data_IF_761234132714
#
_entry.id   IF_761234132714
#
_cell.length_a   1.000
_cell.length_b   1.000
_cell.length_c   1.000
_cell.angle_alpha   90.00
_cell.angle_beta   90.00
_cell.angle_gamma   90.00
#
_symmetry.space_group_name_H-M   'P 1'
#
loop_
_entity.id
_entity.type
_entity.pdbx_description
1 polymer ?
#
# COMPACT_ATOMS: atom_id res chain seq x y z
N UNK A 1 14.31 -8.14 -29.84
CA UNK A 1 13.42 -7.29 -30.90
C UNK A 1 14.54 -6.41 -31.02
N UNK A 2 14.93 -5.08 -30.35
CA UNK A 2 15.63 -3.89 -30.83
C UNK A 2 17.29 -4.41 -31.20
N UNK A 3 17.94 -5.47 -30.62
CA UNK A 3 18.78 -5.54 -31.27
C UNK A 3 19.13 -6.42 -33.03
N UNK A 4 17.65 -7.08 -32.94
CA UNK A 4 17.37 -7.87 -34.09
C UNK A 4 17.23 -6.78 -34.90
N UNK A 5 16.99 -5.52 -34.77
CA UNK A 5 16.60 -4.79 -35.83
C UNK A 5 17.43 -3.18 -36.23
N UNK A 6 18.22 -2.91 -35.22
CA UNK A 6 18.91 -2.40 -35.20
C UNK A 6 20.57 -3.07 -35.40
N UNK A 7 21.20 -2.47 -36.15
CA UNK A 7 22.78 -2.86 -36.26
C UNK A 7 23.88 -2.14 -35.40
N UNK A 8 23.52 -1.27 -34.61
CA UNK A 8 24.14 -0.42 -33.26
C UNK A 8 22.73 0.09 -32.94
N UNK A 9 22.50 -0.20 -31.24
CA UNK A 9 21.59 0.17 -30.45
C UNK A 9 22.13 1.39 -29.75
N UNK A 10 21.26 2.95 -30.49
CA UNK A 10 21.63 4.21 -29.51
C UNK A 10 21.94 4.20 -28.16
N UNK A 11 23.30 4.53 -27.34
CA UNK A 11 23.70 4.52 -26.22
C UNK A 11 22.35 5.09 -25.60
N UNK A 12 21.60 6.00 -25.80
CA UNK A 12 20.25 6.81 -25.10
C UNK A 12 19.33 5.71 -24.91
N UNK A 13 19.09 4.28 -25.69
CA UNK A 13 18.29 3.69 -25.15
C UNK A 13 18.64 2.83 -24.32
N UNK A 14 19.52 1.56 -24.44
CA UNK A 14 20.31 1.12 -23.77
C UNK A 14 20.56 1.65 -22.11
N UNK A 15 20.35 3.33 -22.11
CA UNK A 15 20.52 3.78 -20.58
C UNK A 15 18.75 3.69 -20.46
N UNK A 16 17.89 3.94 -20.82
CA UNK A 16 16.68 3.83 -20.93
C UNK A 16 15.85 2.69 -20.09
N UNK A 17 16.44 1.71 -21.30
CA UNK A 17 15.69 0.60 -21.13
C UNK A 17 16.87 -0.18 -19.56
N UNK A 18 17.94 0.01 -19.35
CA UNK A 18 18.35 -0.04 -18.11
C UNK A 18 17.92 1.04 -16.40
N UNK A 19 17.48 1.75 -16.88
CA UNK A 19 16.47 3.18 -15.93
C UNK A 19 15.17 2.20 -15.90
N UNK A 20 14.66 1.78 -16.68
CA UNK A 20 13.37 1.16 -16.81
C UNK A 20 13.37 -0.34 -15.23
N UNK A 21 14.21 -0.91 -16.39
CA UNK A 21 14.31 -2.16 -15.38
C UNK A 21 14.72 -2.20 -14.25
N UNK A 22 15.85 -0.79 -13.87
CA UNK A 22 15.78 -0.69 -12.42
C UNK A 22 15.00 -0.22 -11.73
N UNK A 23 14.45 0.44 -12.02
CA UNK A 23 12.44 1.19 -12.01
C UNK A 23 11.50 -0.19 -11.35
N UNK A 24 11.29 -0.93 -12.48
CA UNK A 24 10.40 -2.02 -12.31
C UNK A 24 11.15 -3.16 -11.02
N UNK A 25 12.48 -3.42 -10.81
CA UNK A 25 13.44 -3.80 -10.09
C UNK A 25 12.65 -3.95 -8.79
N UNK A 26 13.20 -2.33 -8.32
CA UNK A 26 12.14 -1.52 -7.03
C UNK A 26 10.79 -1.56 -6.91
N UNK A 27 10.46 -2.11 -7.57
CA UNK A 27 8.77 -1.88 -7.52
C UNK A 27 8.14 -3.53 -7.80
N UNK A 28 8.67 -4.32 -7.36
CA UNK A 28 8.86 -5.77 -6.89
C UNK A 28 8.86 -6.32 -5.33
N UNK A 29 7.44 -7.52 -5.33
CA UNK A 29 7.48 -7.64 -4.01
C UNK A 29 8.24 -8.78 -4.19
N UNK A 30 8.73 -9.62 -2.90
CA UNK A 30 9.30 -10.33 -3.01
C UNK A 30 9.21 -11.91 -3.97
N UNK A 31 7.81 -12.00 -3.99
CA UNK A 31 7.42 -13.13 -5.35
C UNK A 31 7.58 -12.43 -6.34
N UNK A 32 8.29 -11.03 -6.69
CA UNK A 32 8.63 -10.92 -7.75
C UNK A 32 7.53 -10.79 -9.28
N UNK A 33 6.38 -10.26 -9.22
CA UNK A 33 5.11 -9.28 -9.02
C UNK A 33 4.92 -8.47 -8.15
N UNK A 34 4.66 -7.51 -9.43
CA UNK A 34 4.25 -6.04 -9.25
C UNK A 34 3.63 -5.60 -8.15
N UNK A 35 2.91 -4.61 -7.40
CA UNK A 35 2.12 -4.11 -6.57
C UNK A 35 0.95 -4.02 -7.32
N UNK A 36 -0.32 -3.69 -7.15
CA UNK A 36 -1.31 -3.11 -7.37
C UNK A 36 -2.17 -1.73 -7.27
N UNK A 37 -1.42 -1.32 -7.56
CA UNK A 37 -1.45 0.52 -7.57
C UNK A 37 -1.86 1.15 -8.93
N UNK A 38 -2.72 1.80 -9.34
CA UNK A 38 -3.44 2.34 -10.13
C UNK A 38 -3.74 1.03 -10.57
N UNK A 39 -4.36 1.49 -11.87
CA UNK A 39 -4.59 -0.07 -12.75
C UNK A 39 -3.47 -0.83 -12.96
N UNK A 40 -2.98 -1.11 -12.74
CA UNK A 40 -1.51 -2.48 -12.21
C UNK A 40 -3.03 -3.55 -12.30
N UNK A 41 -2.47 -4.81 -13.07
CA UNK A 41 -3.09 -6.20 -12.61
C UNK A 41 -1.94 -6.95 -13.17
N UNK A 42 -2.04 -8.56 -12.44
CA UNK A 42 -1.48 -9.61 -12.84
C UNK A 42 -2.04 -9.61 -14.12
N UNK A 43 -0.67 -10.61 -14.81
CA UNK A 43 -0.77 -11.52 -16.37
C UNK A 43 -1.45 -10.34 -17.51
N UNK A 44 -1.28 -9.26 -17.52
CA UNK A 44 -1.32 -8.21 -18.54
C UNK A 44 -0.24 -8.14 -19.57
N UNK A 45 0.75 -8.29 -18.71
CA UNK A 45 2.34 -7.96 -19.12
C UNK A 45 3.03 -9.48 -19.36
N UNK A 46 4.36 -9.63 -20.06
CA UNK A 46 5.08 -10.42 -19.30
C UNK A 46 5.61 -10.24 -18.07
N UNK A 47 5.62 -11.56 -17.44
CA UNK A 47 6.11 -11.61 -16.55
C UNK A 47 7.54 -10.70 -16.00
N UNK A 48 7.85 -10.23 -14.99
CA UNK A 48 8.78 -9.08 -14.56
C UNK A 48 10.21 -9.87 -14.55
N UNK A 49 10.29 -11.26 -13.86
CA UNK A 49 11.29 -12.11 -14.71
C UNK A 49 12.09 -12.09 -15.90
N UNK A 50 10.99 -11.68 -17.11
CA UNK A 50 11.84 -12.03 -18.11
C UNK A 50 11.81 -11.30 -19.04
N UNK A 51 11.13 -9.57 -18.37
CA UNK A 51 11.29 -8.42 -18.73
C UNK A 51 13.00 -8.09 -18.28
N UNK A 52 13.23 -8.61 -17.07
CA UNK A 52 14.20 -8.13 -16.05
C UNK A 52 15.58 -8.81 -17.06
N UNK A 53 15.26 -9.85 -17.29
CA UNK A 53 16.60 -11.10 -18.00
C UNK A 53 16.74 -10.42 -19.38
N UNK A 54 15.45 -9.79 -19.98
CA UNK A 54 15.69 -9.46 -21.34
C UNK A 54 16.58 -8.26 -21.45
N UNK A 55 16.31 -7.23 -20.45
CA UNK A 55 17.21 -6.12 -19.97
C UNK A 55 18.37 -6.40 -19.44
N UNK A 56 19.28 -7.59 -19.68
CA UNK A 56 20.16 -8.16 -19.06
C UNK A 56 20.55 -7.96 -17.70
N UNK A 57 19.66 -7.96 -16.78
CA UNK A 57 19.51 -7.83 -15.53
C UNK A 57 19.82 -9.63 -15.04
N UNK A 58 20.24 -9.48 -14.20
CA UNK A 58 20.82 -11.16 -13.16
C UNK A 58 19.70 -11.34 -12.68
N UNK A 59 18.97 -12.69 -12.90
CA UNK A 59 17.54 -13.27 -12.29
C UNK A 59 18.19 -13.11 -10.47
N UNK A 60 17.16 -12.53 -9.86
CA UNK A 60 17.39 -12.18 -8.48
C UNK A 60 17.51 -13.88 -7.85
N UNK A 61 18.52 -14.06 -7.47
CA UNK A 61 18.80 -15.54 -6.52
C UNK A 61 17.39 -15.11 -5.22
N UNK A 62 16.82 -16.45 -5.68
CA UNK A 62 16.33 -17.17 -4.71
C UNK A 62 16.50 -17.53 -3.27
N UNK A 63 17.85 -16.88 -2.80
CA UNK A 63 18.94 -17.22 -1.74
C UNK A 63 19.09 -16.69 -0.86
N UNK A 64 18.28 -15.05 -0.29
CA UNK A 64 18.52 -14.68 0.97
C UNK A 64 18.06 -15.39 2.32
N UNK A 65 18.35 -16.86 2.76
CA UNK A 65 18.27 -17.31 3.76
C UNK A 65 18.73 -16.13 4.61
N UNK A 66 18.89 -15.20 5.11
CA UNK A 66 19.94 -14.46 6.25
C UNK A 66 19.65 -13.07 6.78
N UNK A 67 19.69 -12.92 7.95
CA UNK A 67 18.92 -12.23 8.67
C UNK A 67 20.04 -10.30 7.82
N UNK A 68 19.92 -9.96 6.60
CA UNK A 68 20.05 -8.65 6.35
C UNK A 68 19.84 -7.54 7.06
N UNK A 69 20.31 -6.59 8.17
CA UNK A 69 20.33 -5.83 8.98
C UNK A 69 19.67 -4.99 8.35
N UNK A 70 18.30 -4.53 8.51
CA UNK A 70 17.20 -3.44 7.31
C UNK A 70 17.69 -2.78 6.22
N UNK A 71 18.68 -3.30 5.79
CA UNK A 71 19.00 -2.80 4.71
C UNK A 71 18.30 -1.49 4.28
N UNK A 72 18.41 -0.60 4.35
CA UNK A 72 17.61 1.21 3.96
C UNK A 72 18.09 0.98 2.58
N UNK A 73 17.67 0.28 1.23
CA UNK A 73 18.40 0.98 -0.16
C UNK A 73 17.92 2.65 -0.33
N UNK A 74 19.14 3.00 -0.38
CA UNK A 74 19.10 4.66 -0.71
C UNK A 74 18.31 4.77 -2.18
N UNK A 75 17.40 4.10 -2.38
CA UNK A 75 15.76 4.72 -3.60
C UNK A 75 15.17 4.66 -2.93
N UNK A 76 14.97 5.27 -1.53
CA UNK A 76 13.74 5.57 -0.54
C UNK A 76 12.78 6.19 -0.93
N UNK A 77 13.22 7.19 -2.00
CA UNK A 77 12.36 8.43 -2.36
C UNK A 77 12.41 8.72 -3.95
N UNK A 78 11.71 7.71 -5.20
CA UNK A 78 11.62 7.92 -6.16
C UNK A 78 10.37 9.23 -6.41
N UNK A 79 10.65 10.41 -6.30
CA UNK A 79 9.24 11.24 -6.79
C UNK A 79 8.27 10.66 -7.99
N UNK A 80 7.49 10.48 -7.50
CA UNK A 80 6.85 9.56 -9.30
C UNK A 80 7.03 8.41 -9.10
N UNK A 81 7.21 7.69 -8.49
CA UNK A 81 7.98 5.86 -8.52
C UNK A 81 7.54 5.46 -7.49
N UNK A 82 7.50 4.16 -7.22
CA UNK A 82 7.52 2.90 -5.84
C UNK A 82 8.59 2.84 -5.24
N UNK A 83 8.21 3.11 -3.73
CA UNK A 83 9.61 3.20 -2.82
C UNK A 83 9.90 1.56 -2.49
N UNK A 84 10.61 0.70 -2.04
CA UNK A 84 11.19 -0.62 -1.22
C UNK A 84 11.84 -0.54 -0.51
N UNK A 85 11.50 -1.03 0.44
CA UNK A 85 12.43 -1.21 1.91
C UNK A 85 12.01 -2.24 2.63
N UNK A 86 13.26 -3.01 2.54
CA UNK A 86 13.48 -4.20 3.57
C UNK A 86 13.70 -4.06 4.79
N UNK A 87 12.46 -4.28 6.00
CA UNK A 87 12.26 -3.83 7.55
C UNK A 87 12.42 -5.73 7.97
N UNK A 88 12.85 -5.88 9.24
CA UNK A 88 12.31 -6.77 10.18
C UNK A 88 11.02 -7.17 10.26
N UNK A 89 10.03 -6.06 9.88
CA UNK A 89 8.62 -6.73 9.20
C UNK A 89 8.44 -7.11 7.90
N UNK A 90 9.20 -6.71 7.00
CA UNK A 90 8.64 -7.76 5.52
C UNK A 90 9.58 -6.30 4.83
N UNK A 91 8.91 -6.63 3.50
CA UNK A 91 9.34 -5.63 2.51
C UNK A 91 7.95 -4.44 2.19
N UNK A 92 8.09 -4.04 2.08
CA UNK A 92 7.53 -2.50 2.04
C UNK A 92 7.74 -1.77 1.15
N UNK A 93 6.78 -1.55 0.02
CA UNK A 93 6.32 -1.37 -1.10
C UNK A 93 5.23 0.10 -1.48
N UNK A 94 6.02 1.45 -1.51
CA UNK A 94 5.19 2.48 -1.16
C UNK A 94 5.03 3.40 -2.35
N UNK A 95 3.82 3.57 -2.57
CA UNK A 95 2.99 4.33 -3.89
C UNK A 95 3.66 6.30 -3.17
N UNK A 96 4.73 6.86 -3.04
CA UNK A 96 5.28 7.59 -3.40
C UNK A 96 4.97 8.86 -4.23
N UNK A 97 4.42 10.13 -4.28
CA UNK A 97 4.32 11.32 -5.05
C UNK A 97 3.02 11.45 -5.54
N UNK A 98 2.94 12.33 -7.22
CA UNK A 98 1.39 12.59 -7.31
C UNK A 98 0.73 11.03 -7.34
N UNK A 99 -0.56 10.91 -7.32
CA UNK A 99 -1.77 10.26 -7.35
C UNK A 99 -1.19 9.34 -9.12
N UNK A 100 -0.96 10.57 -9.98
CA UNK A 100 -0.94 9.78 -11.31
C UNK A 100 -0.20 10.89 -12.27
N UNK A 101 -0.12 10.68 -13.35
CA UNK A 101 0.65 11.52 -14.55
C UNK A 101 -0.51 12.03 -14.65
N UNK A 102 0.32 13.99 -14.72
CA UNK A 102 -1.13 14.63 -15.28
C UNK A 102 -1.49 14.61 -16.38
N UNK A 103 -0.74 14.30 -17.57
CA UNK A 103 -0.77 13.83 -19.13
C UNK A 103 -1.88 12.89 -18.70
N UNK A 104 -1.94 12.10 -18.12
CA UNK A 104 -2.85 10.46 -17.90
C UNK A 104 -3.61 9.95 -16.76
N UNK A 105 -4.64 11.03 -16.25
CA UNK A 105 -5.13 10.49 -14.86
C UNK A 105 -6.18 9.87 -15.29
N UNK A 106 -6.60 9.46 -16.43
CA UNK A 106 -7.08 8.58 -16.35
C UNK A 106 -7.10 7.09 -16.00
N UNK A 107 -5.30 6.58 -15.25
CA UNK A 107 -5.38 5.69 -14.98
C UNK A 107 -5.45 5.67 -13.16
N UNK A 108 -5.30 6.91 -13.03
CA UNK A 108 -5.19 7.58 -11.13
C UNK A 108 -6.18 7.18 -10.45
N UNK A 109 -5.89 6.51 -9.16
CA UNK A 109 -6.89 6.14 -8.39
C UNK A 109 -6.78 7.08 -6.90
N UNK A 110 -7.54 7.78 -5.86
CA UNK A 110 -7.50 7.76 -4.77
C UNK A 110 -6.35 7.50 -3.97
N UNK A 111 -5.68 7.14 -4.05
CA UNK A 111 -4.80 6.10 -2.97
C UNK A 111 -3.45 7.02 -2.44
N UNK A 112 -3.33 8.49 -1.88
CA UNK A 112 -2.27 9.07 -2.01
C UNK A 112 -1.41 8.49 -0.51
N UNK A 113 -0.12 7.93 -1.20
CA UNK A 113 0.78 7.19 0.12
C UNK A 113 -0.05 6.00 0.06
N UNK A 114 -0.72 5.28 -0.74
CA UNK A 114 -0.73 3.60 -0.61
C UNK A 114 0.73 2.98 -0.78
N UNK A 115 0.44 1.80 -0.12
CA UNK A 115 1.78 0.74 0.52
C UNK A 115 1.11 -0.10 0.57
N UNK A 116 1.93 -1.24 -0.04
CA UNK A 116 1.61 -3.18 0.24
C UNK A 116 3.10 -3.61 0.90
N UNK A 117 2.84 -4.74 1.61
CA UNK A 117 3.82 -5.10 2.37
C UNK A 117 3.90 -6.80 2.15
N UNK A 118 4.67 -7.12 1.99
CA UNK A 118 5.11 -8.68 1.67
C UNK A 118 6.36 -9.81 2.92
N UNK A 119 6.09 -10.56 3.09
CA UNK A 119 7.37 -11.12 3.60
C UNK A 119 7.41 -12.86 3.56
N UNK A 120 8.43 -13.04 3.22
CA UNK A 120 8.53 -14.32 2.73
C UNK A 120 8.09 -15.38 1.65
N UNK A 121 7.98 -14.19 0.60
CA UNK A 121 7.40 -14.39 -0.47
C UNK A 121 5.82 -14.80 -0.25
N UNK A 122 5.19 -14.14 0.96
CA UNK A 122 3.74 -13.71 1.24
C UNK A 122 3.52 -12.95 1.24
N UNK A 123 2.14 -12.07 0.55
CA UNK A 123 1.43 -10.80 0.17
C UNK A 123 0.38 -10.33 1.76
N UNK A 124 1.10 -9.62 2.48
CA UNK A 124 0.05 -9.40 3.82
C UNK A 124 -0.74 -8.28 3.65
N UNK A 125 -0.20 -7.34 2.92
CA UNK A 125 -1.10 -6.24 2.80
C UNK A 125 -0.92 -5.81 1.34
N UNK A 126 -2.21 -5.96 0.59
CA UNK A 126 -2.19 -5.44 -0.51
C UNK A 126 -3.53 -4.39 -1.32
N UNK A 127 -3.16 -3.62 -2.32
CA UNK A 127 -4.15 -2.52 -3.09
C UNK A 127 -5.21 -2.98 -3.37
N UNK A 128 -6.57 -2.77 -3.57
CA UNK A 128 -7.70 -3.23 -4.51
C UNK A 128 -6.87 -3.62 -5.67
N UNK A 129 -6.19 -3.17 -6.58
CA UNK A 129 -6.53 -2.98 -7.86
C UNK A 129 -7.37 -2.71 -8.57
N UNK A 130 -7.84 -3.48 -9.82
CA UNK A 130 -8.67 -2.70 -11.00
C UNK A 130 -9.67 -3.81 -11.22
N UNK A 131 -10.53 -4.49 -11.32
CA UNK A 131 -11.81 -5.20 -11.75
C UNK A 131 -11.96 -4.79 -13.21
N UNK A 132 -11.47 -3.94 -13.85
CA UNK A 132 -12.18 -3.71 -15.39
C UNK A 132 -12.43 -2.26 -15.42
N UNK A 133 -12.02 -1.91 -16.60
CA UNK A 133 -11.82 -0.80 -17.71
C UNK A 133 -13.53 -0.37 -17.43
N UNK A 134 -14.33 -1.03 -17.54
CA UNK A 134 -15.79 -0.71 -17.80
C UNK A 134 -16.33 -0.03 -17.18
N UNK A 135 -17.16 1.05 -17.42
CA UNK A 135 -18.16 1.93 -16.40
C UNK A 135 -18.85 0.73 -15.58
N UNK A 136 -18.60 0.91 -13.85
CA UNK A 136 -19.19 -0.26 -13.26
C UNK A 136 -19.02 0.25 -12.14
N UNK A 137 -19.58 -0.03 -11.05
CA UNK A 137 -19.17 0.49 -9.56
C UNK A 137 -18.53 -0.30 -8.73
N UNK A 138 -18.09 -1.07 -9.45
CA UNK A 138 -16.70 -2.43 -8.60
C UNK A 138 -15.27 -1.23 -9.49
N UNK A 139 -15.40 -0.36 -10.58
CA UNK A 139 -14.39 0.25 -11.33
C UNK A 139 -14.43 1.36 -10.10
N UNK A 140 -15.92 2.16 -9.72
CA UNK A 140 -15.66 3.53 -8.89
C UNK A 140 -15.30 3.25 -7.35
N UNK A 141 -15.32 1.97 -6.82
CA UNK A 141 -15.48 1.37 -5.84
C UNK A 141 -13.56 1.59 -6.26
N UNK A 142 -13.24 0.55 -6.46
CA UNK A 142 -11.62 0.20 -7.23
C UNK A 142 -10.72 1.71 -7.26
N UNK A 143 -11.30 2.52 -7.62
CA UNK A 143 -10.47 3.73 -7.95
C UNK A 143 -10.99 5.03 -6.23
N UNK A 144 -11.38 4.34 -5.58
CA UNK A 144 -11.63 5.23 -4.39
C UNK A 144 -10.89 4.83 -3.52
N UNK A 145 -10.76 6.09 -2.36
CA UNK A 145 -9.72 6.00 -0.77
C UNK A 145 -10.49 4.86 -0.29
N UNK A 146 -11.47 4.39 -0.33
CA UNK A 146 -11.80 3.17 0.39
C UNK A 146 -11.22 1.83 0.35
N UNK A 147 -10.42 1.85 -1.14
CA UNK A 147 -10.05 0.64 -1.58
C UNK A 147 -8.43 0.65 -1.62
N UNK A 148 -7.97 1.59 -1.16
CA UNK A 148 -6.33 1.58 -0.47
C UNK A 148 -6.29 1.87 0.56
N UNK A 149 -4.65 1.84 0.92
CA UNK A 149 -4.15 1.51 2.30
C UNK A 149 -3.82 3.05 2.50
N UNK A 150 -4.39 4.21 2.84
CA UNK A 150 -4.40 5.55 2.67
C UNK A 150 -5.37 5.98 3.95
N UNK A 151 -5.72 7.29 4.27
CA UNK A 151 -7.02 7.65 4.83
C UNK A 151 -8.34 8.59 4.08
N UNK A 152 -9.02 8.32 4.85
CA UNK A 152 -10.09 9.04 4.47
C UNK A 152 -10.76 9.77 5.59
N UNK A 153 -11.19 11.09 5.12
CA UNK A 153 -11.28 12.19 5.61
C UNK A 153 -12.58 12.72 5.30
N UNK A 154 -13.30 12.37 6.49
CA UNK A 154 -14.47 13.26 6.74
C UNK A 154 -15.63 12.16 5.49
N UNK A 155 -15.75 11.56 5.47
CA UNK A 155 -16.02 10.66 4.42
C UNK A 155 -15.73 10.89 2.87
N UNK A 156 -14.78 11.73 2.70
CA UNK A 156 -14.50 12.44 1.77
C UNK A 156 -12.87 11.75 0.29
N UNK A 157 -13.23 11.97 -0.79
CA UNK A 157 -12.62 11.75 -1.48
C UNK A 157 -11.02 12.88 -1.55
N UNK A 158 -9.63 12.11 -1.93
CA UNK A 158 -8.86 13.20 -2.25
C UNK A 158 -8.42 13.12 -4.07
N UNK A 159 -9.39 12.34 -4.62
CA UNK A 159 -9.76 12.83 -6.47
C UNK A 159 -11.15 12.85 -6.40
N UNK A 160 -11.58 14.07 -7.22
CA UNK A 160 -12.91 13.90 -8.09
C UNK A 160 -13.26 13.23 -9.13
N UNK A 161 -13.70 12.12 -9.24
CA UNK A 161 -14.12 11.19 -10.42
C UNK A 161 -15.24 11.70 -10.94
N UNK A 162 -15.77 11.93 -12.49
CA UNK A 162 -16.13 12.59 -12.95
C UNK A 162 -16.46 12.08 -14.28
N UNK A 163 -16.17 10.65 -14.30
CA UNK A 163 -16.08 9.77 -15.71
C UNK A 163 -15.38 8.72 -15.36
N UNK A 164 -14.90 7.26 -16.22
CA UNK A 164 -14.11 6.21 -16.02
C UNK A 164 -12.87 6.28 -16.27
N UNK A 165 -12.06 7.66 -17.04
CA UNK A 165 -11.16 8.17 -17.25
C UNK A 165 -11.08 9.29 -17.00
N UNK A 166 -11.60 10.43 -15.91
CA UNK A 166 -11.81 11.82 -15.85
C UNK A 166 -11.60 11.54 -14.57
N UNK A 167 -10.21 12.46 -13.89
CA UNK A 167 -10.31 12.85 -12.98
C UNK A 167 -10.46 14.67 -12.82
N UNK A 168 -11.32 15.76 -12.07
CA UNK A 168 -11.31 16.80 -12.47
C UNK A 168 -10.86 17.53 -10.83
N UNK A 169 -11.04 18.00 -9.61
CA UNK A 169 -10.36 18.39 -8.55
C UNK A 169 -9.66 16.71 -8.06
N UNK A 170 -8.44 17.43 -7.95
CA UNK A 170 -7.51 16.38 -7.02
C UNK A 170 -6.50 16.65 -6.20
N UNK A 171 -6.17 16.23 -5.02
CA UNK A 171 -4.75 16.01 -4.15
C UNK A 171 -3.77 16.51 -4.47
N UNK A 172 -2.82 17.30 -4.31
CA UNK A 172 -1.72 17.75 -4.96
C UNK A 172 -0.46 17.09 -3.29
N UNK A 173 0.45 16.35 -4.28
CA UNK A 173 1.87 16.22 -3.69
C UNK A 173 2.38 17.16 -3.34
N UNK A 174 2.27 17.87 -2.34
CA UNK A 174 3.27 18.69 -2.19
C UNK A 174 5.18 18.29 -1.86
N UNK A 175 5.13 17.56 -0.93
CA UNK A 175 6.36 17.13 -0.38
C UNK A 175 6.53 15.53 0.03
N UNK A 176 7.81 15.40 -0.22
CA UNK A 176 8.16 13.81 0.34
C UNK A 176 9.98 14.29 0.84
N UNK A 177 10.16 13.14 2.22
CA UNK A 177 11.15 13.47 2.35
C UNK A 177 11.86 11.95 2.88
N UNK A 178 13.08 11.88 3.43
CA UNK A 178 13.91 10.98 3.72
C UNK A 178 13.97 11.67 5.02
N UNK A 179 13.91 10.87 6.01
CA UNK A 179 13.78 11.60 7.69
C UNK A 179 14.77 10.21 8.34
N UNK A 180 15.94 10.77 8.57
CA UNK A 180 17.45 10.52 9.23
C UNK A 180 17.67 10.72 10.52
N UNK A 181 16.88 11.66 11.47
CA UNK A 181 17.12 12.84 12.69
C UNK A 181 17.02 11.96 13.87
N UNK A 182 16.85 10.70 13.81
CA UNK A 182 17.17 9.65 15.20
C UNK A 182 18.30 8.78 14.69
N UNK A 183 19.47 8.79 15.78
CA UNK A 183 20.20 7.43 15.48
C UNK A 183 20.11 5.97 15.35
N UNK A 184 19.46 5.46 14.08
CA UNK A 184 19.38 4.13 14.02
C UNK A 184 18.20 4.01 13.72
N UNK A 185 16.91 5.38 13.47
CA UNK A 185 15.67 4.71 12.70
C UNK A 185 16.22 5.64 11.60
N UNK A 186 14.91 5.31 10.58
CA UNK A 186 14.90 6.23 9.11
C UNK A 186 13.36 6.22 9.07
N UNK A 187 12.63 7.41 8.58
CA UNK A 187 11.87 7.22 7.78
C UNK A 187 11.47 8.16 6.35
N UNK A 188 10.20 7.87 5.92
CA UNK A 188 9.94 8.28 4.59
C UNK A 188 8.32 9.32 5.07
N UNK A 189 8.69 10.80 4.72
CA UNK A 189 7.45 11.61 5.07
C UNK A 189 6.55 11.71 3.50
N UNK A 190 5.66 11.98 3.56
CA UNK A 190 4.59 12.14 2.10
C UNK A 190 3.96 13.39 2.83
N UNK A 191 3.72 14.43 1.82
CA UNK A 191 2.20 15.10 2.27
C UNK A 191 1.99 15.70 1.32
N UNK A 192 0.31 15.99 1.51
CA UNK A 192 -0.72 15.88 0.25
C UNK A 192 -1.77 16.68 0.32
N UNK A 193 -1.93 17.67 -0.14
CA UNK A 193 -3.16 18.60 0.11
C UNK A 193 -4.02 18.70 -0.52
N UNK A 194 -5.16 18.41 -0.25
CA UNK A 194 -6.47 17.99 -0.62
C UNK A 194 -7.27 18.87 -1.35
N UNK A 195 -8.17 19.21 -1.71
CA UNK A 195 -8.69 19.94 -2.59
C UNK A 195 -9.98 20.91 -1.70
N UNK A 196 -10.58 20.06 -0.47
CA UNK A 196 -10.80 20.32 0.21
C UNK A 196 -10.33 20.79 1.04
N UNK A 197 -9.11 21.48 1.22
CA UNK A 197 -8.52 22.62 2.29
C UNK A 197 -7.52 21.20 3.17
N UNK A 198 -7.88 19.93 3.36
CA UNK A 198 -7.41 19.41 4.28
C UNK A 198 -5.31 18.73 4.33
N UNK A 199 -4.64 18.83 4.82
CA UNK A 199 -3.33 18.52 5.23
C UNK A 199 -3.47 17.07 5.15
N UNK A 200 -3.39 15.96 4.53
CA UNK A 200 -2.58 14.74 4.88
C UNK A 200 -1.05 14.54 4.95
N UNK A 201 -0.43 14.05 5.85
CA UNK A 201 0.91 14.14 6.61
C UNK A 201 0.59 12.82 6.74
N UNK A 202 1.71 11.51 5.75
CA UNK A 202 2.00 9.97 6.58
C UNK A 202 3.80 9.93 6.86
N UNK A 203 4.17 9.34 7.67
CA UNK A 203 5.33 9.05 8.07
C UNK A 203 5.25 7.81 8.05
N UNK A 204 6.23 6.82 6.99
CA UNK A 204 6.52 5.60 7.09
C UNK A 204 7.95 5.80 8.20
N UNK A 205 8.24 4.75 9.64
CA UNK A 205 8.98 5.45 10.37
C UNK A 205 9.36 3.83 10.39
N UNK A 206 10.67 3.05 10.70
CA UNK A 206 11.42 2.47 10.72
C UNK A 206 12.23 2.68 12.07
N UNK A 207 11.83 1.76 13.02
CA UNK A 207 12.29 1.75 14.13
C UNK A 207 13.67 1.16 14.34
N UNK A 208 15.01 0.97 14.81
CA UNK A 208 15.81 0.44 15.06
C UNK A 208 15.90 -1.31 15.61
N UNK A 209 14.35 -1.68 16.31
CA UNK A 209 14.12 -3.10 15.84
C UNK A 209 13.42 -4.04 14.78
N UNK A 210 13.78 -2.74 14.07
CA UNK A 210 12.91 -3.05 12.26
C UNK A 210 11.33 -3.08 11.89
N UNK A 211 10.69 -2.62 13.42
CA UNK A 211 8.94 -2.18 13.32
C UNK A 211 8.91 -1.17 12.21
N UNK A 212 7.72 -1.31 11.44
CA UNK A 212 7.01 -0.27 10.71
C UNK A 212 6.31 0.57 11.23
N UNK A 213 6.38 2.03 11.84
CA UNK A 213 5.43 2.77 12.23
C UNK A 213 4.63 3.35 10.76
N UNK A 214 3.81 3.17 10.73
CA UNK A 214 2.92 4.29 10.10
C UNK A 214 1.99 5.41 10.68
N UNK A 215 2.63 6.38 10.20
CA UNK A 215 2.37 7.67 11.55
C UNK A 215 1.06 8.80 10.55
N UNK A 216 -0.10 8.75 10.40
CA UNK A 216 -0.70 9.67 9.66
C UNK A 216 -1.33 11.12 10.82
N UNK A 217 -0.75 12.17 10.39
CA UNK A 217 -1.56 13.40 10.49
C UNK A 217 -2.61 14.14 9.42
N UNK A 218 -3.72 14.59 9.93
CA UNK A 218 -4.59 15.19 8.78
C UNK A 218 -4.72 16.23 9.83
N UNK A 219 -4.61 17.72 9.06
CA UNK A 219 -4.54 18.87 9.28
C UNK A 219 -5.73 19.89 8.56
N UNK A 220 -6.73 20.70 9.05
CA UNK A 220 -7.78 21.50 8.26
C UNK A 220 -8.51 22.46 9.02
N UNK A 221 -9.21 23.06 8.62
CA UNK A 221 -10.48 23.75 9.44
C UNK A 221 -11.86 22.90 9.79
N UNK A 222 -11.85 23.21 11.29
CA UNK A 222 -13.19 22.42 11.85
C UNK A 222 -13.18 21.24 12.39
N UNK A 223 -14.23 20.38 12.27
CA UNK A 223 -13.90 19.03 13.25
C UNK A 223 -13.56 18.54 11.69
N UNK A 224 -12.79 17.39 12.15
CA UNK A 224 -12.06 16.45 11.21
C UNK A 224 -12.39 15.06 11.80
N UNK A 225 -12.74 14.07 11.07
CA UNK A 225 -12.83 12.31 11.28
C UNK A 225 -12.08 12.07 10.35
N UNK A 226 -11.20 11.33 10.87
CA UNK A 226 -10.19 10.65 9.40
C UNK A 226 -10.03 9.15 10.20
N UNK A 227 -9.85 8.13 9.36
CA UNK A 227 -9.53 7.14 9.40
C UNK A 227 -8.60 6.15 8.24
N UNK A 228 -7.34 5.50 9.18
CA UNK A 228 -6.20 5.13 8.25
C UNK A 228 -6.48 3.63 8.14
N UNK A 229 -6.67 3.10 6.40
CA UNK A 229 -7.06 1.94 6.31
C UNK A 229 -5.91 1.24 5.86
N UNK A 230 -6.21 -0.25 6.10
CA UNK A 230 -5.13 -1.40 5.49
C UNK A 230 -6.24 -2.56 5.41
N UNK A 231 -5.57 -3.05 4.68
CA UNK A 231 -6.48 -3.90 3.02
C UNK A 231 -5.68 -5.43 3.31
N UNK A 232 -6.11 -6.46 3.97
CA UNK A 232 -5.30 -7.78 3.64
C UNK A 232 -5.59 -8.28 2.84
N UNK A 233 -4.74 -9.50 1.86
CA UNK A 233 -4.72 -10.21 0.96
C UNK A 233 -5.43 -11.34 1.55
N UNK A 234 -6.54 -11.34 0.29
CA UNK A 234 -7.68 -12.58 0.74
C UNK A 234 -7.60 -14.03 1.86
N UNK A 235 -6.32 -14.07 1.90
CA UNK A 235 -5.93 -15.50 2.01
C UNK A 235 -5.49 -15.44 3.66
N UNK A 236 -4.96 -14.20 4.39
CA UNK A 236 -5.19 -13.75 5.64
C UNK A 236 -6.05 -13.85 6.61
N UNK A 237 -5.65 -14.35 7.60
CA UNK A 237 -6.73 -14.35 8.86
C UNK A 237 -5.92 -13.18 9.46
N UNK A 238 -7.09 -12.67 11.12
CA UNK A 238 -6.48 -12.12 11.67
C UNK A 238 -6.73 -12.70 13.15
N UNK A 239 -5.95 -12.26 14.12
CA UNK A 239 -6.35 -13.28 15.59
C UNK A 239 -6.44 -11.56 16.03
N UNK A 240 -7.08 -11.08 16.97
CA UNK A 240 -7.44 -10.19 17.80
C UNK A 240 -6.49 -10.11 19.47
N UNK A 241 -5.64 -9.46 19.56
CA UNK A 241 -5.25 -9.71 21.34
C UNK A 241 -4.97 -8.25 21.61
N UNK A 242 -5.12 -8.36 22.84
CA UNK A 242 -4.75 -7.05 23.99
C UNK A 242 -6.16 -6.07 23.89
N UNK A 243 -7.19 -6.87 23.82
CA UNK A 243 -8.51 -6.23 23.81
C UNK A 243 -8.85 -5.41 22.26
N UNK A 244 -8.03 -6.51 21.36
CA UNK A 244 -8.68 -5.71 19.50
C UNK A 244 -7.27 -4.35 19.58
N UNK A 245 -6.15 -4.13 20.30
CA UNK A 245 -5.37 -3.48 20.03
C UNK A 245 -4.55 -4.17 19.17
N UNK A 246 -4.30 -5.17 19.01
CA UNK A 246 -3.16 -5.84 18.30
C UNK A 246 -4.08 -6.95 17.47
N UNK A 247 -3.65 -6.63 16.31
CA UNK A 247 -4.07 -7.64 14.99
C UNK A 247 -2.54 -8.73 14.62
N UNK A 248 -2.85 -10.13 15.14
CA UNK A 248 -1.70 -10.75 14.45
C UNK A 248 -2.28 -11.59 13.04
N UNK A 249 -1.40 -11.51 12.07
CA UNK A 249 -1.47 -12.21 10.82
C UNK A 249 -1.13 -13.30 10.82
N UNK A 250 -1.84 -14.21 10.22
CA UNK A 250 -1.48 -15.33 9.91
C UNK A 250 -2.34 -15.97 8.39
N UNK A 251 -1.20 -16.59 7.37
CA UNK A 251 -1.68 -16.86 6.07
C UNK A 251 -1.38 -17.95 5.91
N UNK A 252 -1.89 -19.04 5.67
CA UNK A 252 -1.19 -20.68 4.71
C UNK A 252 -0.65 -21.30 6.28
N UNK A 253 -1.20 -20.96 7.21
CA UNK A 253 -0.30 -21.70 8.84
C UNK A 253 1.23 -21.02 8.57
N UNK A 254 1.26 -20.06 8.24
CA UNK A 254 2.66 -19.20 8.49
C UNK A 254 2.19 -17.89 9.67
N UNK A 255 2.64 -18.08 10.38
CA UNK A 255 2.63 -16.51 11.71
C UNK A 255 3.32 -15.43 10.53
N UNK A 256 2.88 -14.20 10.44
CA UNK A 256 3.36 -12.99 9.85
C UNK A 256 3.80 -11.82 10.81
N UNK A 257 3.41 -10.81 10.02
CA UNK A 257 3.76 -9.72 11.24
C UNK A 257 1.92 -9.25 12.15
N UNK A 258 2.21 -8.28 12.71
CA UNK A 258 1.53 -8.09 13.73
C UNK A 258 1.00 -6.29 13.46
N UNK A 259 -0.31 -6.11 13.37
CA UNK A 259 -0.44 -4.73 12.96
C UNK A 259 -0.97 -4.41 14.85
N UNK A 260 -0.61 -3.11 15.40
CA UNK A 260 -0.56 -2.78 16.69
C UNK A 260 -1.02 -0.89 16.93
N UNK A 261 -2.14 -1.14 17.15
CA UNK A 261 -2.72 0.48 17.15
C UNK A 261 -1.86 1.47 18.25
N UNK A 262 -1.31 2.56 18.37
CA UNK A 262 -0.80 3.20 18.92
C UNK A 262 -1.45 4.62 19.18
N UNK A 263 -2.20 4.94 18.43
CA UNK A 263 -3.20 6.09 18.40
C UNK A 263 -4.13 6.34 17.77
N UNK A 264 -5.15 7.11 18.23
CA UNK A 264 -6.54 7.09 17.57
C UNK A 264 -7.52 6.18 18.07
N UNK A 265 -8.33 6.20 18.19
CA UNK A 265 -10.27 5.38 18.94
C UNK A 265 -9.75 4.35 18.11
N UNK A 266 -8.96 2.82 18.69
CA UNK A 266 -9.46 1.85 18.39
C UNK A 266 -9.53 0.87 17.25
N UNK A 267 -9.24 0.04 16.90
CA UNK A 267 -9.69 -0.82 15.76
C UNK A 267 -11.06 -0.95 15.25
N UNK A 268 -11.53 -0.16 14.06
CA UNK A 268 -13.09 -0.30 13.39
C UNK A 268 -12.71 -1.44 11.96
N UNK A 269 -13.73 -2.58 11.78
CA UNK A 269 -13.88 -2.31 10.40
C UNK A 269 -14.78 -1.58 9.94
N UNK A 270 -14.38 -1.13 8.34
CA UNK A 270 -14.35 -0.04 7.76
C UNK A 270 -16.42 -0.05 7.50
N UNK A 271 -16.89 1.16 7.05
CA UNK A 271 -18.60 1.23 7.01
C UNK A 271 -18.84 0.47 5.56
N UNK A 272 -20.17 -0.26 6.28
CA UNK A 272 -20.53 -1.08 5.16
C UNK A 272 -20.26 -2.80 5.82
N UNK A 273 -19.44 -3.16 6.78
CA UNK A 273 -19.36 -4.24 7.81
C UNK A 273 -19.87 -3.86 9.17
N UNK A 274 -21.26 -4.88 8.87
CA UNK A 274 -21.51 -4.93 10.51
C UNK A 274 -21.08 -5.67 11.74
N UNK A 275 -20.75 -4.81 12.71
CA UNK A 275 -20.52 -5.79 13.91
C UNK A 275 -21.28 -6.75 14.46
N UNK A 276 -21.00 -8.23 14.20
CA UNK A 276 -22.08 -8.92 15.11
C UNK A 276 -21.26 -8.90 16.08
N UNK A 277 -22.47 -8.22 17.05
CA UNK A 277 -21.88 -8.07 18.51
C UNK A 277 -20.86 -8.11 19.76
N UNK A 278 -20.55 -6.94 20.56
CA UNK A 278 -19.85 -6.64 21.34
C UNK A 278 -20.35 -8.25 22.41
N UNK A 279 -19.24 -8.85 22.60
CA UNK A 279 -18.19 -9.45 23.33
C UNK A 279 -18.22 -10.67 23.25
N UNK A 280 -16.39 -10.66 23.16
CA UNK A 280 -15.53 -11.89 22.63
C UNK A 280 -15.72 -12.82 23.70
N UNK A 281 -16.54 -14.02 23.94
CA UNK A 281 -16.05 -15.23 24.70
C UNK A 281 -15.01 -15.93 23.79
N UNK A 282 -14.70 -16.68 24.94
CA UNK A 282 -13.23 -17.40 24.43
C UNK A 282 -13.22 -18.40 23.48
N UNK A 283 -14.12 -19.11 23.47
CA UNK A 283 -14.34 -20.43 22.76
C UNK A 283 -15.06 -19.79 20.98
N UNK A 284 -14.73 -20.22 20.02
CA UNK A 284 -15.26 -20.30 18.20
C UNK A 284 -14.65 -18.99 18.00
N UNK A 285 -14.15 -18.96 16.77
CA UNK A 285 -13.89 -17.61 15.90
C UNK A 285 -14.86 -17.95 14.59
N UNK A 286 -15.84 -17.31 14.60
CA UNK A 286 -16.51 -16.85 13.80
C UNK A 286 -16.13 -16.06 12.02
N UNK A 287 -16.27 -16.71 10.94
CA UNK A 287 -16.17 -15.72 9.80
C UNK A 287 -17.09 -15.16 9.62
N UNK A 288 -16.44 -13.86 9.41
CA UNK A 288 -15.89 -12.78 8.48
C UNK A 288 -16.78 -12.58 6.95
N UNK A 289 -17.03 -11.64 6.95
CA UNK A 289 -17.92 -11.01 6.24
C UNK A 289 -19.02 -11.27 5.23
N UNK A 290 -19.91 -10.72 5.26
CA UNK A 290 -21.21 -11.02 4.03
C UNK A 290 -20.17 -10.66 2.58
N UNK A 291 -20.15 -11.45 1.18
CA UNK A 291 -19.48 -11.44 0.56
C UNK A 291 -19.64 -10.05 -0.22
N UNK A 292 -18.41 -8.81 -0.03
CA UNK A 292 -18.29 -7.92 -1.59
C UNK A 292 -18.26 -6.46 -0.75
N UNK A 293 -17.47 -6.15 0.39
CA UNK A 293 -17.60 -5.12 1.07
C UNK A 293 -16.38 -4.53 0.58
N UNK A 294 -15.14 -5.43 0.15
CA UNK A 294 -14.17 -4.71 -0.19
C UNK A 294 -13.31 -5.74 -1.16
N UNK A 295 -12.84 -5.63 -2.27
CA UNK A 295 -12.31 -6.52 -3.88
C UNK A 295 -11.06 -6.50 -3.56
N UNK A 296 -10.23 -7.77 -3.62
CA UNK A 296 -9.18 -7.75 -4.23
C UNK A 296 -9.27 -8.38 -6.05
N UNK A 297 -8.31 -7.26 -6.59
CA UNK A 297 -8.68 -7.39 -7.77
C UNK A 297 -7.54 -7.54 -8.99
N UNK A 298 -6.72 -8.85 -8.80
CA UNK A 298 -5.63 -8.69 -9.01
C UNK A 298 -5.46 -8.96 -10.55
N UNK A 299 -6.34 -9.33 -11.06
CA UNK A 299 -6.60 -9.71 -12.24
C UNK A 299 -7.61 -9.20 -13.24
N UNK A 300 -8.15 -8.43 -14.54
CA UNK A 300 -9.26 -8.27 -15.02
C UNK A 300 -10.19 -9.04 -14.89
N UNK A 301 -11.83 -8.96 -14.67
CA UNK A 301 -12.14 -9.94 -14.16
C UNK A 301 -12.39 -10.95 -13.07
N UNK A 302 -11.55 -10.78 -12.18
CA UNK A 302 -11.19 -11.19 -10.90
C UNK A 302 -11.70 -10.35 -9.75
N UNK A 303 -12.53 -10.30 -8.67
CA UNK A 303 -13.24 -9.72 -7.89
C UNK A 303 -13.10 -11.01 -6.79
N UNK A 304 -11.93 -10.81 -5.60
CA UNK A 304 -12.00 -11.64 -4.46
C UNK A 304 -12.34 -11.04 -3.38
N UNK A 305 -13.22 -11.49 -2.56
CA UNK A 305 -13.59 -10.80 -1.02
C UNK A 305 -12.10 -10.53 -0.41
N UNK A 306 -12.11 -9.76 -0.25
CA UNK A 306 -10.76 -9.56 0.89
C UNK A 306 -11.84 -8.51 2.30
N UNK A 307 -10.41 -8.06 2.87
CA UNK A 307 -10.94 -7.71 4.42
C UNK A 307 -9.88 -6.82 4.87
N UNK A 308 -10.62 -5.17 5.19
CA UNK A 308 -9.53 -4.21 5.85
C UNK A 308 -10.04 -3.88 6.99
N UNK A 309 -8.59 -4.08 7.80
CA UNK A 309 -8.90 -2.65 9.10
C UNK A 309 -8.45 -1.36 8.78
N UNK A 310 -9.47 -0.70 10.23
CA UNK A 310 -9.71 1.06 9.71
C UNK A 310 -9.19 1.08 11.56
N UNK A 311 -7.92 2.20 12.03
CA UNK A 311 -8.22 2.87 12.69
C UNK A 311 -8.39 4.30 13.06
N UNK A 312 -9.70 5.24 13.42
CA UNK A 312 -9.92 6.05 13.27
C UNK A 312 -9.74 6.81 14.28
N UNK A 313 -10.19 8.22 14.16
CA UNK A 313 -9.74 9.56 15.12
C UNK A 313 -10.55 10.59 14.63
N UNK A 314 -10.82 11.39 15.19
CA UNK A 314 -11.58 12.72 15.55
C UNK A 314 -11.01 14.03 16.34
N UNK A 315 -10.92 15.08 16.02
CA UNK A 315 -10.43 16.13 16.48
C UNK A 315 -10.76 17.50 15.87
N UNK A 316 -10.75 18.61 16.05
CA UNK A 316 -10.68 19.70 15.82
C UNK A 316 -9.68 20.48 15.09
N UNK A 317 -9.95 20.45 14.21
CA UNK A 317 -8.23 21.17 13.15
C UNK A 317 -7.04 20.43 13.16
N UNK A 318 -7.15 19.11 14.00
CA UNK A 318 -6.01 17.93 13.94
C UNK A 318 -6.48 16.71 14.34
N UNK A 319 -6.07 15.94 13.78
CA UNK A 319 -6.51 14.43 14.24
C UNK A 319 -4.77 13.37 13.70
N UNK A 320 -4.39 12.44 14.65
CA UNK A 320 -2.81 11.79 14.62
C UNK A 320 -3.73 10.48 14.59
N UNK A 321 -3.24 9.77 13.98
CA UNK A 321 -3.34 7.91 13.85
C UNK A 321 -1.97 7.19 13.86
N UNK A 322 -2.07 6.55 14.67
CA UNK A 322 -0.47 5.69 14.37
C UNK A 322 -0.49 4.16 14.57
N UNK A 323 -0.15 3.10 13.57
CA UNK A 323 -0.06 1.77 13.40
C UNK A 323 1.28 1.76 13.06
N UNK A 324 1.70 0.21 14.30
CA UNK A 324 2.87 -0.17 14.56
C UNK A 324 2.66 -1.97 13.97
N UNK A 325 3.61 -2.04 12.44
CA UNK A 325 3.54 -3.01 12.16
C UNK A 325 4.69 -4.19 12.81
N UNK A 326 3.95 -4.85 13.91
CA UNK A 326 5.56 -5.62 14.53
C UNK A 326 6.19 -6.50 13.57
N UNK A 327 7.45 -7.10 13.35
CA UNK A 327 7.96 -8.60 13.06
C UNK A 327 7.15 -9.17 13.61
N UNK A 328 6.90 -10.50 12.49
CA UNK A 328 6.21 -11.16 13.08
C UNK A 328 7.79 -12.32 14.63
N UNK A 329 6.50 -12.31 15.64
CA UNK A 329 7.13 -13.38 16.79
C UNK A 329 7.86 -14.47 16.84
N UNK A 330 9.16 -14.40 16.91
CA UNK A 330 9.49 -16.00 16.79
C UNK A 330 8.78 -16.88 17.93
N UNK A 331 7.71 -18.11 17.50
CA UNK A 331 7.06 -18.99 18.22
C UNK A 331 8.29 -19.73 18.72
#
# INVERSE_FOLDING_TARGET
>A
ALRAALPEVPSWLDLSVSRMAEALENALHEDLEIPLFNDAVFGETPASSVLLRLAGKKAFGTGGTGAEKASFLRNALIPYGTSRISTAAGTLLIKGGPVGADHQMGHAHADPGTWELSRDGLRWVVDAGIHGYGESALRDTCRSALAHNTVVVNHGEPLEFWGTFRVARRCRFEEGRILEDRPGEQGIMLRYRWFQGWIHTRVFRIDAEGSVWLEDTVEGMGHLHAASLVHFHPLVKGVAEENGRVLRLFQNGIAGPALRVESGNGWEPAPGIAPTANTLNADEIPLLSEPGGFYYCPRFGVALPGYACQVSGSGNGLVRLAIRILPPSAG
#
